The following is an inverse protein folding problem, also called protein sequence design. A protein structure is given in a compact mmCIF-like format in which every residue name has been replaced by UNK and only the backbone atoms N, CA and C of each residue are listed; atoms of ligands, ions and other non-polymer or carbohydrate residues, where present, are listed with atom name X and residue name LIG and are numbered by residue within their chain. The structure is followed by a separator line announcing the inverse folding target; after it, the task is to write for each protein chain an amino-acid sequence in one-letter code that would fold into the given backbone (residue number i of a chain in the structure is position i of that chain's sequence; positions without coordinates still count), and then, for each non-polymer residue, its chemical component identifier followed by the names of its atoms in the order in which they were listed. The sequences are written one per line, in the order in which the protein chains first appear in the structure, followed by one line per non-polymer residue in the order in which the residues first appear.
data_IF_893885530099
#
_entry.id   IF_893885530099
#
_cell.length_a   1.000
_cell.length_b   1.000
_cell.length_c   1.000
_cell.angle_alpha   90.00
_cell.angle_beta   90.00
_cell.angle_gamma   90.00
#
_symmetry.space_group_name_H-M   'P 1'
#
loop_
_entity.id
_entity.type
_entity.pdbx_description
1 polymer ?
#
# COMPACT_ATOMS: atom_id res chain seq x y z
N UNK A 1 29.24 -30.89 -12.99
CA UNK A 1 27.69 -31.66 -11.73
C UNK A 1 27.83 -30.92 -11.32
N UNK A 2 26.70 -29.90 -10.45
CA UNK A 2 26.59 -29.02 -9.54
C UNK A 2 25.14 -29.73 -8.86
N UNK A 3 25.79 -30.07 -7.64
CA UNK A 3 24.18 -30.19 -6.90
C UNK A 3 24.68 -30.43 -5.04
N UNK A 4 24.45 -29.50 -4.38
CA UNK A 4 23.89 -29.60 -3.04
C UNK A 4 24.81 -30.36 -2.12
N UNK A 5 25.53 -29.73 -1.43
CA UNK A 5 25.73 -29.67 -0.10
C UNK A 5 24.48 -28.84 0.27
N UNK A 6 23.31 -29.58 0.98
CA UNK A 6 21.85 -29.01 1.36
C UNK A 6 22.89 -29.04 2.47
N UNK A 7 22.77 -27.61 3.34
CA UNK A 7 22.83 -26.99 4.70
C UNK A 7 21.82 -27.80 5.35
N UNK A 8 22.34 -28.67 5.66
CA UNK A 8 21.67 -29.09 6.74
C UNK A 8 21.86 -28.98 8.36
N UNK A 9 21.03 -27.77 8.74
CA UNK A 9 20.93 -27.37 9.94
C UNK A 9 20.90 -28.68 10.35
N UNK A 10 21.74 -29.10 11.56
CA UNK A 10 21.15 -29.98 12.47
C UNK A 10 20.90 -29.51 13.58
N UNK A 11 19.25 -29.79 13.55
CA UNK A 11 18.24 -29.62 14.94
C UNK A 11 19.40 -30.65 15.86
N UNK A 12 19.82 -29.46 17.13
CA UNK A 12 19.93 -30.17 18.24
C UNK A 12 18.92 -30.43 18.71
N UNK A 13 18.32 -32.30 18.85
CA UNK A 13 17.39 -32.88 19.83
C UNK A 13 17.57 -32.66 21.24
N UNK A 14 17.41 -31.13 22.14
CA UNK A 14 16.95 -31.21 23.10
C UNK A 14 16.17 -32.27 23.93
N UNK A 15 16.98 -33.01 24.57
CA UNK A 15 16.72 -34.43 25.56
C UNK A 15 15.51 -33.60 26.40
N UNK A 16 14.34 -33.40 26.21
CA UNK A 16 13.10 -32.81 27.37
C UNK A 16 13.30 -34.12 28.32
N UNK A 17 13.68 -33.64 29.87
CA UNK A 17 13.46 -34.35 30.91
C UNK A 17 11.95 -33.58 31.35
N UNK A 18 11.24 -34.45 31.31
CA UNK A 18 9.64 -34.69 31.80
C UNK A 18 9.51 -33.95 33.12
N UNK A 19 9.74 -32.85 34.35
CA UNK A 19 9.43 -32.99 35.36
C UNK A 19 8.19 -31.94 35.48
N UNK A 20 6.96 -32.31 35.82
CA UNK A 20 5.84 -32.54 35.39
C UNK A 20 5.50 -32.14 37.10
N UNK A 21 5.27 -30.51 37.13
CA UNK A 21 4.68 -29.44 38.70
C UNK A 21 4.21 -28.31 37.36
N UNK A 22 2.79 -28.68 37.78
CA UNK A 22 1.76 -27.66 37.29
C UNK A 22 2.14 -25.98 38.26
N UNK A 23 2.58 -25.07 37.23
CA UNK A 23 2.17 -23.63 37.52
C UNK A 23 1.33 -23.29 36.43
N UNK A 24 0.25 -22.67 37.64
CA UNK A 24 -0.87 -21.86 37.08
C UNK A 24 -0.66 -20.38 37.03
N UNK A 25 -0.53 -20.34 35.62
CA UNK A 25 -0.74 -18.91 35.34
C UNK A 25 -1.50 -17.96 34.76
N UNK A 26 -1.64 -16.83 35.83
CA UNK A 26 -2.86 -16.65 35.89
C UNK A 26 -2.78 -15.41 34.48
N UNK A 27 -3.81 -15.22 34.03
CA UNK A 27 -3.81 -14.60 32.49
C UNK A 27 -4.08 -13.69 33.08
N UNK A 28 -3.24 -12.41 32.82
CA UNK A 28 -3.50 -11.24 33.17
C UNK A 28 -4.19 -10.63 31.99
N UNK A 29 -5.14 -9.54 32.18
CA UNK A 29 -5.88 -9.01 31.11
C UNK A 29 -5.02 -8.40 29.95
N UNK A 30 -5.02 -9.17 28.70
CA UNK A 30 -5.14 -8.52 27.22
C UNK A 30 -5.44 -7.31 27.07
N UNK A 31 -4.22 -6.12 27.73
CA UNK A 31 -4.13 -5.11 27.16
C UNK A 31 -3.95 -4.20 26.07
N UNK A 32 -5.74 -4.15 24.86
CA UNK A 32 -5.18 -4.33 23.97
C UNK A 32 -3.97 -3.10 22.78
N UNK A 33 -2.97 -3.54 22.74
CA UNK A 33 -2.18 -3.15 22.52
C UNK A 33 -2.73 -2.08 21.05
N UNK A 34 -2.99 -0.85 20.54
CA UNK A 34 -3.19 0.12 19.91
C UNK A 34 -2.55 -0.59 18.51
N UNK A 35 -3.32 -1.08 17.46
CA UNK A 35 -2.44 -1.64 16.36
C UNK A 35 -1.51 -0.96 16.12
N UNK A 36 -0.24 -1.06 16.42
CA UNK A 36 1.15 -0.18 16.50
C UNK A 36 1.65 -0.05 14.96
N UNK A 37 1.96 1.17 15.12
CA UNK A 37 2.47 2.05 13.92
C UNK A 37 3.32 0.92 13.44
N UNK A 38 4.01 0.93 12.34
CA UNK A 38 5.05 -0.68 11.59
C UNK A 38 6.48 -0.26 12.24
N UNK A 39 7.31 -1.04 13.08
CA UNK A 39 8.17 -0.69 13.78
C UNK A 39 9.38 -0.16 13.08
N UNK A 40 9.38 -0.36 11.79
CA UNK A 40 10.11 0.02 10.87
C UNK A 40 11.07 1.81 11.24
N UNK A 41 10.87 2.17 12.00
CA UNK A 41 11.65 3.47 12.77
C UNK A 41 11.99 3.26 13.40
N UNK A 42 11.80 1.81 14.43
CA UNK A 42 11.97 1.73 15.66
C UNK A 42 13.47 1.77 16.11
N UNK A 43 14.02 3.20 16.98
CA UNK A 43 15.33 3.20 17.01
C UNK A 43 15.38 2.40 18.60
N UNK A 44 16.36 1.83 18.52
CA UNK A 44 17.12 0.74 19.58
C UNK A 44 17.67 1.54 20.80
N UNK A 45 16.84 1.46 22.08
CA UNK A 45 17.15 2.39 23.77
C UNK A 45 18.91 2.66 23.82
N UNK A 46 18.99 3.51 23.79
CA UNK A 46 20.61 3.52 24.34
C UNK A 46 21.04 2.75 25.57
N UNK A 47 20.44 2.11 26.26
CA UNK A 47 20.36 1.45 27.20
C UNK A 47 21.15 0.37 26.67
N UNK A 48 20.66 -0.52 25.78
CA UNK A 48 21.68 -1.39 24.85
C UNK A 48 22.44 -1.36 24.21
N UNK A 49 22.87 0.06 24.09
CA UNK A 49 24.27 0.51 23.10
C UNK A 49 25.59 0.55 23.96
N UNK A 50 25.41 0.18 25.46
CA UNK A 50 26.59 0.40 26.26
C UNK A 50 27.40 -0.82 26.42
N UNK A 51 28.78 -0.96 25.68
CA UNK A 51 29.47 -1.92 26.16
C UNK A 51 29.29 -3.05 27.31
N UNK A 52 29.23 -4.17 27.00
CA UNK A 52 29.06 -5.06 28.47
C UNK A 52 27.57 -5.29 28.57
N UNK A 53 26.43 -4.48 27.92
CA UNK A 53 25.13 -4.85 27.96
C UNK A 53 24.33 -6.06 27.75
N UNK A 54 25.45 -6.93 26.49
CA UNK A 54 25.23 -7.81 26.11
C UNK A 54 25.57 -9.18 26.36
N UNK A 55 26.62 -8.92 27.28
CA UNK A 55 27.57 -9.95 27.72
C UNK A 55 28.76 -10.35 27.20
N UNK A 56 29.32 -11.34 27.02
CA UNK A 56 30.79 -11.72 26.56
C UNK A 56 30.88 -12.18 25.27
N UNK A 57 29.68 -12.00 24.28
CA UNK A 57 29.36 -12.51 22.96
C UNK A 57 29.28 -14.19 22.67
N UNK A 58 29.46 -14.78 24.16
CA UNK A 58 29.12 -16.45 24.08
C UNK A 58 27.89 -16.75 24.03
N UNK A 59 26.98 -16.02 24.96
CA UNK A 59 25.64 -15.90 25.08
C UNK A 59 24.80 -16.60 24.38
N UNK A 60 24.19 -18.01 24.48
CA UNK A 60 23.24 -18.72 23.80
C UNK A 60 22.18 -17.54 23.68
N UNK A 61 21.78 -17.10 24.45
CA UNK A 61 20.26 -16.03 24.95
C UNK A 61 20.58 -15.14 23.46
N UNK A 62 21.53 -14.63 24.06
CA UNK A 62 22.50 -13.10 22.31
C UNK A 62 22.44 -13.87 21.15
N UNK A 63 22.73 -14.99 20.97
CA UNK A 63 22.79 -15.61 19.30
C UNK A 63 21.02 -15.94 19.23
N UNK A 64 20.67 -16.50 20.11
CA UNK A 64 19.04 -16.54 19.88
C UNK A 64 18.46 -15.40 19.35
N UNK A 65 18.20 -14.15 20.02
CA UNK A 65 17.60 -12.66 20.00
C UNK A 65 18.39 -12.48 18.63
N UNK A 66 19.49 -12.49 18.07
CA UNK A 66 20.06 -12.20 16.83
C UNK A 66 19.24 -12.85 15.79
N UNK A 67 19.09 -14.28 16.19
CA UNK A 67 18.27 -14.97 14.85
C UNK A 67 17.15 -14.73 14.85
N UNK A 68 16.81 -14.80 16.07
CA UNK A 68 15.19 -13.55 15.79
C UNK A 68 14.85 -12.88 15.31
N UNK A 69 15.72 -11.88 15.53
CA UNK A 69 15.59 -10.53 15.12
C UNK A 69 15.90 -10.65 13.51
N UNK A 70 16.51 -11.12 13.27
CA UNK A 70 17.38 -11.58 11.50
C UNK A 70 15.77 -12.37 11.18
N UNK A 71 15.39 -12.94 11.95
CA UNK A 71 14.32 -13.90 11.28
C UNK A 71 12.92 -12.95 10.74
N UNK A 72 12.48 -11.87 12.03
CA UNK A 72 11.52 -11.35 11.81
C UNK A 72 11.93 -10.11 11.11
N UNK A 73 13.06 -9.30 10.37
CA UNK A 73 13.55 -8.74 9.58
C UNK A 73 13.36 -9.09 8.36
N UNK A 74 13.68 -10.59 8.04
CA UNK A 74 13.99 -11.20 6.98
C UNK A 74 11.95 -11.26 6.46
N UNK A 75 11.54 -11.74 7.40
CA UNK A 75 9.98 -11.79 6.96
C UNK A 75 9.25 -10.33 6.83
N UNK A 76 9.86 -9.10 7.33
CA UNK A 76 9.16 -8.18 6.77
C UNK A 76 10.07 -7.74 5.86
N UNK A 77 11.63 -8.11 4.99
CA UNK A 77 11.81 -7.59 4.03
C UNK A 77 10.75 -8.85 2.78
N UNK A 78 10.84 -9.59 3.08
CA UNK A 78 9.41 -10.77 2.06
C UNK A 78 8.11 -10.10 1.94
N UNK A 79 7.86 -9.45 3.09
CA UNK A 79 6.23 -9.01 3.07
C UNK A 79 6.27 -7.89 2.64
N UNK A 80 7.47 -6.33 2.68
CA UNK A 80 7.72 -5.57 1.84
C UNK A 80 7.83 -5.98 0.20
N UNK A 81 8.31 -6.91 -0.26
CA UNK A 81 8.60 -7.37 -1.61
C UNK A 81 7.35 -8.13 -1.90
N UNK A 82 6.47 -9.22 -1.32
CA UNK A 82 5.24 -9.09 -1.98
C UNK A 82 4.23 -8.13 -2.15
N UNK A 83 4.25 -6.37 -1.00
CA UNK A 83 3.63 -5.70 -1.37
C UNK A 83 4.12 -4.95 -2.44
N UNK A 84 4.85 -4.66 -2.70
CA UNK A 84 5.70 -3.78 -3.96
C UNK A 84 4.98 -4.89 -5.49
N UNK A 85 4.98 -6.34 -5.40
CA UNK A 85 4.67 -7.11 -6.19
C UNK A 85 3.15 -6.48 -6.55
N UNK A 86 2.32 -6.64 -5.47
CA UNK A 86 0.93 -6.48 -5.31
C UNK A 86 0.55 -4.86 -5.65
N UNK A 87 1.46 -3.99 -5.52
CA UNK A 87 1.20 -2.62 -6.20
C UNK A 87 1.08 -2.25 -7.45
N UNK A 88 1.96 -3.43 -7.78
CA UNK A 88 2.39 -3.37 -9.43
C UNK A 88 1.18 -3.97 -10.47
N UNK A 89 1.04 -4.80 -9.77
CA UNK A 89 -0.10 -5.84 -10.50
C UNK A 89 -1.73 -4.73 -10.00
N UNK A 90 -2.26 -4.27 -8.87
CA UNK A 90 -3.12 -3.02 -8.54
C UNK A 90 -2.95 -2.15 -10.14
N UNK A 91 -2.17 -1.29 -9.94
CA UNK A 91 -1.51 -0.35 -11.21
C UNK A 91 -2.26 -0.90 -12.16
N UNK A 92 -1.31 -1.78 -12.72
CA UNK A 92 -2.12 -2.36 -14.01
C UNK A 92 -3.27 -3.01 -14.13
N UNK A 93 -4.60 -3.66 -12.83
CA UNK A 93 -5.36 -3.40 -12.70
C UNK A 93 -6.56 -2.51 -12.90
N UNK A 94 -5.85 -0.82 -12.15
CA UNK A 94 -6.37 -0.39 -12.19
C UNK A 94 -6.79 0.51 -13.83
N UNK A 95 -5.67 0.69 -14.26
CA UNK A 95 -6.15 0.95 -16.06
C UNK A 95 -6.48 0.38 -16.63
N UNK A 96 -6.79 -1.14 -16.46
CA UNK A 96 -7.01 -2.05 -17.21
C UNK A 96 -8.83 -2.11 -17.00
N UNK A 97 -9.37 -1.50 -15.83
CA UNK A 97 -10.74 -1.65 -15.14
C UNK A 97 -11.51 -0.32 -15.99
N UNK A 98 -10.74 1.14 -15.86
CA UNK A 98 -10.91 2.59 -16.68
C UNK A 98 -11.43 2.49 -17.82
N UNK A 99 -10.12 1.46 -18.49
CA UNK A 99 -10.15 0.97 -20.29
C UNK A 99 -11.99 0.37 -20.20
N UNK A 100 -12.13 -0.34 -19.57
CA UNK A 100 -13.28 -1.29 -19.41
C UNK A 100 -14.73 -0.67 -18.93
N UNK A 101 -14.23 0.30 -18.23
CA UNK A 101 -15.45 1.35 -17.86
C UNK A 101 -15.64 2.10 -18.99
N UNK A 102 -14.61 2.77 -19.77
CA UNK A 102 -14.83 3.46 -20.85
C UNK A 102 -15.67 2.93 -21.80
N UNK A 103 -15.24 1.94 -22.19
CA UNK A 103 -15.82 0.66 -23.59
C UNK A 103 -17.27 0.37 -23.02
N UNK A 104 -17.49 0.47 -21.29
CA UNK A 104 -18.66 0.30 -20.96
C UNK A 104 -20.07 1.41 -21.47
N UNK A 105 -19.37 2.45 -20.94
CA UNK A 105 -19.73 3.78 -21.35
C UNK A 105 -20.23 4.02 -22.78
N UNK A 106 -19.31 3.62 -23.64
CA UNK A 106 -19.50 4.03 -25.34
C UNK A 106 -20.69 2.71 -25.44
N UNK A 107 -20.85 1.94 -25.06
CA UNK A 107 -21.59 0.96 -25.53
C UNK A 107 -23.36 1.22 -25.36
N UNK A 108 -23.22 1.97 -23.78
CA UNK A 108 -24.66 2.68 -23.34
C UNK A 108 -24.84 3.70 -24.35
N UNK A 109 -23.84 4.51 -25.14
CA UNK A 109 -24.80 5.70 -26.48
C UNK A 109 -26.36 5.24 -26.77
N UNK A 110 -26.17 3.82 -26.89
CA UNK A 110 -27.56 3.01 -28.01
C UNK A 110 -28.29 2.23 -27.35
N UNK A 111 -29.54 1.35 -27.20
CA UNK A 111 -30.02 0.64 -26.89
C UNK A 111 -30.96 1.40 -26.62
N UNK A 112 -31.20 1.88 -26.10
CA UNK A 112 -32.82 2.47 -25.02
C UNK A 112 -33.56 3.03 -26.11
N UNK A 113 -34.73 2.10 -25.84
CA UNK A 113 -35.81 2.11 -25.96
C UNK A 113 -36.92 3.18 -25.55
N UNK A 114 -38.10 3.34 -26.56
CA UNK A 114 -38.86 4.17 -26.33
C UNK A 114 -38.44 5.78 -25.46
N UNK A 115 -37.01 6.52 -25.67
CA UNK A 115 -37.22 8.19 -25.50
C UNK A 115 -37.29 8.92 -26.74
N UNK A 116 -38.30 9.62 -26.18
CA UNK A 116 -37.95 11.21 -27.36
C UNK A 116 -36.56 11.70 -27.62
N UNK A 117 -36.39 12.41 -28.83
CA UNK A 117 -35.48 12.57 -29.71
C UNK A 117 -34.47 13.64 -28.45
N UNK A 118 -35.01 14.48 -27.71
CA UNK A 118 -34.03 15.60 -26.85
C UNK A 118 -33.78 14.40 -25.60
N UNK A 119 -34.05 13.58 -25.36
CA UNK A 119 -33.68 12.49 -23.76
C UNK A 119 -32.46 11.73 -24.85
N UNK A 120 -32.96 11.02 -25.88
CA UNK A 120 -31.72 10.60 -26.49
C UNK A 120 -29.99 10.69 -26.78
N UNK A 121 -30.54 12.01 -27.06
CA UNK A 121 -29.54 13.39 -27.73
C UNK A 121 -28.59 13.06 -25.88
N UNK A 122 -29.48 13.29 -25.06
CA UNK A 122 -28.77 13.56 -23.59
C UNK A 122 -28.32 12.22 -22.81
N UNK A 123 -28.83 11.30 -23.55
CA UNK A 123 -28.34 10.00 -23.14
C UNK A 123 -26.71 9.96 -23.94
N UNK A 124 -26.46 10.18 -25.38
CA UNK A 124 -25.60 9.83 -25.48
C UNK A 124 -24.47 10.87 -25.34
N UNK A 125 -24.82 11.98 -25.32
CA UNK A 125 -23.69 13.41 -24.63
C UNK A 125 -23.34 12.97 -23.23
N UNK A 126 -24.11 12.30 -22.49
CA UNK A 126 -23.36 12.00 -20.79
C UNK A 126 -22.56 11.00 -21.25
N UNK A 127 -23.40 9.50 -22.03
CA UNK A 127 -22.38 8.16 -22.50
C UNK A 127 -20.86 8.84 -22.87
N UNK A 128 -20.81 9.27 -23.68
CA UNK A 128 -19.47 9.81 -24.46
C UNK A 128 -18.56 10.80 -22.78
N UNK A 129 -19.09 11.98 -21.99
CA UNK A 129 -18.74 12.55 -21.51
C UNK A 129 -17.83 11.52 -20.01
N UNK A 130 -18.88 10.14 -19.71
CA UNK A 130 -18.42 9.43 -18.98
C UNK A 130 -17.36 8.36 -19.76
N UNK A 131 -17.34 8.13 -20.75
CA UNK A 131 -16.06 7.74 -21.41
C UNK A 131 -15.06 8.38 -21.47
N UNK A 132 -15.03 9.61 -21.78
CA UNK A 132 -13.84 10.70 -21.44
C UNK A 132 -13.43 10.73 -20.86
N UNK A 133 -14.08 11.12 -19.70
CA UNK A 133 -13.70 10.96 -17.91
C UNK A 133 -12.38 9.88 -17.56
N UNK A 134 -12.67 8.44 -17.98
CA UNK A 134 -12.68 7.49 -17.84
C UNK A 134 -11.21 7.11 -18.37
N UNK A 135 -11.14 7.93 -19.71
CA UNK A 135 -9.82 7.65 -20.87
C UNK A 135 -8.83 8.90 -19.73
N UNK A 136 -9.64 10.14 -19.71
CA UNK A 136 -8.70 11.00 -18.78
C UNK A 136 -8.09 10.62 -17.87
N UNK A 137 -8.51 9.70 -17.07
CA UNK A 137 -7.90 9.41 -15.32
C UNK A 137 -6.86 8.11 -15.85
N UNK A 138 -7.52 7.48 -17.34
CA UNK A 138 -6.50 6.05 -17.41
C UNK A 138 -5.35 7.13 -17.82
N UNK A 139 -4.75 8.51 -18.66
CA UNK A 139 -4.28 8.93 -19.00
C UNK A 139 -3.40 9.43 -17.89
N UNK A 140 -3.90 10.49 -16.64
CA UNK A 140 -2.99 10.81 -15.82
C UNK A 140 -2.45 9.94 -15.12
N UNK A 141 -3.14 8.67 -14.88
CA UNK A 141 -2.76 7.84 -13.86
C UNK A 141 -1.60 7.14 -14.75
N UNK A 142 -1.16 7.04 -15.85
CA UNK A 142 -0.87 6.28 -16.79
C UNK A 142 0.67 7.60 -16.15
N UNK A 143 0.64 8.77 -17.16
CA UNK A 143 1.59 9.67 -16.82
C UNK A 143 2.32 9.59 -15.36
N UNK A 144 1.57 9.96 -14.45
CA UNK A 144 1.88 9.64 -12.79
C UNK A 144 2.63 8.54 -12.14
N UNK A 145 2.35 7.51 -12.91
CA UNK A 145 2.75 6.00 -12.48
C UNK A 145 4.26 5.66 -13.35
N UNK A 146 4.56 6.30 -14.64
CA UNK A 146 5.42 5.99 -15.41
C UNK A 146 6.52 7.51 -15.43
N UNK A 147 6.66 8.15 -14.09
CA UNK A 147 7.41 9.51 -13.93
C UNK A 147 8.10 8.81 -12.80
N UNK A 148 9.23 9.63 -12.69
CA UNK A 148 10.36 9.43 -12.03
C UNK A 148 9.89 9.91 -10.65
N UNK A 149 10.19 9.02 -9.80
CA UNK A 149 9.57 9.61 -8.22
C UNK A 149 10.13 10.44 -8.11
N UNK A 150 10.70 11.78 -8.04
CA UNK A 150 11.59 12.93 -7.91
C UNK A 150 10.84 13.80 -8.52
N UNK A 151 9.65 13.71 -9.72
CA UNK A 151 9.17 14.71 -9.83
C UNK A 151 7.90 14.53 -9.76
N UNK A 152 7.63 13.42 -9.10
CA UNK A 152 5.89 13.55 -8.53
C UNK A 152 5.75 14.29 -7.00
N UNK A 153 7.06 14.83 -6.64
CA UNK A 153 7.00 15.79 -5.25
C UNK A 153 6.75 16.87 -5.73
N UNK A 154 6.99 17.38 -6.88
CA UNK A 154 7.21 18.70 -7.10
C UNK A 154 5.66 19.03 -7.99
N UNK A 155 4.78 18.00 -8.74
CA UNK A 155 3.48 18.54 -8.69
C UNK A 155 2.31 18.28 -8.06
N UNK A 156 2.39 17.77 -6.55
CA UNK A 156 1.50 17.83 -5.51
C UNK A 156 1.26 19.22 -5.13
N UNK A 157 2.39 19.62 -4.87
CA UNK A 157 2.15 21.40 -4.46
C UNK A 157 2.35 22.27 -5.42
N UNK A 158 1.33 22.09 -6.60
CA UNK A 158 1.12 22.74 -7.83
C UNK A 158 -0.03 22.69 -7.71
N UNK A 159 -0.66 21.30 -7.41
CA UNK A 159 -2.22 21.08 -7.99
C UNK A 159 -3.31 21.83 -6.69
N UNK A 160 -2.84 21.87 -5.25
CA UNK A 160 -2.99 23.03 -4.19
C UNK A 160 -3.39 24.71 -4.47
N UNK A 161 -2.54 24.98 -6.15
CA UNK A 161 -2.30 26.60 -5.89
C UNK A 161 -3.89 27.00 -6.74
N UNK A 162 -4.35 26.57 -7.59
CA UNK A 162 -4.91 26.03 -9.27
C UNK A 162 -6.65 26.04 -8.59
N UNK A 163 -6.65 26.41 -7.43
CA UNK A 163 -8.43 25.95 -6.99
C UNK A 163 -8.63 27.33 -6.58
N UNK A 164 -7.81 28.47 -6.50
CA UNK A 164 -7.58 29.70 -5.98
C UNK A 164 -8.52 31.21 -6.66
N UNK A 165 -8.83 31.13 -7.71
CA UNK A 165 -8.46 32.39 -8.35
C UNK A 165 -9.66 31.88 -9.60
N UNK A 166 -10.98 31.99 -9.00
CA UNK A 166 -12.36 32.40 -9.83
C UNK A 166 -13.06 33.67 -9.34
N UNK A 167 -12.46 34.41 -10.57
CA UNK A 167 -12.96 35.82 -10.37
C UNK A 167 -14.08 35.78 -10.86
N UNK A 168 -15.19 36.72 -10.04
CA UNK A 168 -16.69 36.97 -10.15
C UNK A 168 -16.82 38.07 -11.26
N UNK A 169 -17.17 38.16 -12.15
CA UNK A 169 -17.34 39.37 -13.00
C UNK A 169 -18.47 39.16 -12.42
N UNK A 170 -19.40 40.54 -11.27
CA UNK A 170 -20.21 41.13 -11.43
C UNK A 170 -20.80 42.22 -12.87
N UNK A 171 -21.49 41.63 -13.36
CA UNK A 171 -22.22 42.50 -14.65
C UNK A 171 -23.44 42.96 -13.81
N UNK A 172 -23.42 44.24 -13.25
CA UNK A 172 -24.18 44.97 -12.94
C UNK A 172 -25.01 46.03 -14.32
N UNK A 173 -25.81 45.74 -15.02
CA UNK A 173 -26.37 46.34 -16.23
C UNK A 173 -27.22 47.04 -14.80
N UNK A 174 -26.84 48.70 -14.99
CA UNK A 174 -28.15 49.42 -14.98
C UNK A 174 -28.77 49.77 -15.65
N UNK A 175 -30.16 49.63 -16.24
CA UNK A 175 -31.12 50.15 -16.62
C UNK A 175 -31.62 51.84 -16.53
N UNK A 176 -31.50 52.82 -16.68
CA UNK A 176 -32.02 53.77 -16.80
C UNK A 176 -31.69 55.01 -18.08
#
# INVERSE_FOLDING_TARGET
MVSLHGSLLEIDEDEEEEDAEGNKHKKGPRLGSPREAGEGHREISWIWMQEGALGDGSNKDLNHAIKLEWLRSRARAHRWQEECLLLTEEKRRILKTFAYEAERWDQRQSGWQGLGLDYAEGVQAYARRQADMYCRLTLKFQIHWDLPPEQVLEDNESESEAEGEGEVRQLEGKVE
#
